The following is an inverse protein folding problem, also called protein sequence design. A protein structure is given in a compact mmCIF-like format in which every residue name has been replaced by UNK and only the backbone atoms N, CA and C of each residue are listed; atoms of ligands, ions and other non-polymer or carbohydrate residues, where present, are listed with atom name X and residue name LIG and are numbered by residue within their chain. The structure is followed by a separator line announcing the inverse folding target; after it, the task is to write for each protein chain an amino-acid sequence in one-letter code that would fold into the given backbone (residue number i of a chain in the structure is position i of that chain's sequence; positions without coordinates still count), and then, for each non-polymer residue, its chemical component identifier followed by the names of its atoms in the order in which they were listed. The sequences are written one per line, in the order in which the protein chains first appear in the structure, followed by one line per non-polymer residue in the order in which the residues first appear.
data_IF_173968444513
#
_entry.id   IF_173968444513
#
_cell.length_a   1.000
_cell.length_b   1.000
_cell.length_c   1.000
_cell.angle_alpha   90.00
_cell.angle_beta   90.00
_cell.angle_gamma   90.00
#
_symmetry.space_group_name_H-M   'P 1'
#
loop_
_entity.id
_entity.type
_entity.pdbx_description
1 polymer ?
#
# COMPACT_ATOMS: atom_id res chain seq x y z
N UNK A 1 -9.46 -3.91 -7.09
CA UNK A 1 -7.75 -3.59 -7.06
C UNK A 1 -8.29 -1.86 -6.86
N UNK A 2 -7.28 -0.81 -6.28
CA UNK A 2 -7.03 0.45 -6.47
C UNK A 2 -5.60 1.25 -7.32
N UNK A 3 -5.67 1.87 -8.24
CA UNK A 3 -4.41 2.87 -8.21
C UNK A 3 -4.09 4.04 -7.85
N UNK A 4 -2.82 4.21 -7.61
CA UNK A 4 -2.64 5.62 -6.78
C UNK A 4 -1.06 5.97 -7.30
N UNK A 5 -1.01 7.15 -7.48
CA UNK A 5 -0.23 8.45 -8.18
C UNK A 5 0.68 8.76 -6.78
N UNK A 6 1.90 8.37 -6.37
CA UNK A 6 3.02 9.20 -5.42
C UNK A 6 4.47 9.10 -6.05
N UNK A 7 4.91 10.22 -5.42
CA UNK A 7 6.13 10.09 -6.17
C UNK A 7 7.00 9.28 -5.03
N UNK A 8 6.16 8.64 -3.43
CA UNK A 8 6.51 7.71 -2.83
C UNK A 8 6.26 6.36 -2.60
N UNK A 9 5.40 6.14 -4.33
CA UNK A 9 5.24 4.74 -4.07
C UNK A 9 6.25 4.03 -3.91
N UNK A 10 7.16 3.96 -4.01
CA UNK A 10 8.37 2.89 -3.63
C UNK A 10 8.49 2.89 -1.89
N UNK A 11 8.70 3.92 -1.32
CA UNK A 11 8.63 3.72 0.61
C UNK A 11 7.28 3.04 0.45
N UNK A 12 6.27 3.80 0.40
CA UNK A 12 4.29 2.95 0.56
C UNK A 12 5.00 1.22 0.02
N UNK A 13 5.26 0.85 -1.36
CA UNK A 13 5.14 -0.44 -1.20
C UNK A 13 6.37 -1.37 -0.28
N UNK A 14 7.43 -0.53 -0.37
CA UNK A 14 8.41 -1.11 0.84
C UNK A 14 7.52 -1.24 2.08
N UNK A 15 7.18 -0.61 3.07
CA UNK A 15 6.33 -0.35 4.08
C UNK A 15 5.19 -1.53 4.26
N UNK A 16 4.12 -1.21 3.14
CA UNK A 16 2.84 -2.07 3.29
C UNK A 16 3.63 -3.65 3.14
N UNK A 17 4.97 -3.81 1.90
CA UNK A 17 5.30 -5.50 2.09
C UNK A 17 5.57 -5.86 3.57
N UNK A 18 6.63 -5.10 4.31
CA UNK A 18 6.86 -5.20 5.69
C UNK A 18 5.69 -5.67 6.56
N UNK A 19 4.60 -5.19 6.32
CA UNK A 19 3.33 -5.91 6.93
C UNK A 19 2.40 -6.89 5.90
N UNK A 20 2.75 -7.60 5.90
CA UNK A 20 2.63 -8.67 4.87
C UNK A 20 0.92 -7.91 3.93
N UNK A 21 0.78 -6.98 3.55
CA UNK A 21 0.20 -6.32 2.50
C UNK A 21 0.69 -6.07 1.05
N UNK A 22 0.08 -7.33 0.01
CA UNK A 22 0.78 -7.33 -1.58
C UNK A 22 0.24 -5.94 -2.11
N UNK A 23 1.29 -5.12 -2.92
CA UNK A 23 0.65 -3.74 -3.61
C UNK A 23 1.84 -4.78 -4.60
N UNK A 24 1.80 -3.89 -5.94
CA UNK A 24 2.56 -3.88 -6.97
C UNK A 24 2.52 -2.72 -7.50
N UNK A 25 4.08 -2.36 -7.42
CA UNK A 25 4.91 -1.05 -7.68
C UNK A 25 4.84 -1.07 -9.60
N UNK A 26 4.99 0.19 -9.43
CA UNK A 26 5.64 0.12 -11.49
C UNK A 26 7.13 0.76 -11.69
N UNK A 27 8.04 0.12 -11.53
CA UNK A 27 9.25 1.12 -11.52
C UNK A 27 9.67 2.15 -12.32
N UNK A 28 9.20 2.20 -13.17
CA UNK A 28 9.28 3.88 -14.26
C UNK A 28 8.16 4.41 -14.16
N UNK A 29 7.09 4.39 -13.41
CA UNK A 29 6.15 5.30 -12.96
C UNK A 29 5.61 5.75 -11.53
N UNK A 30 5.37 6.99 -11.36
CA UNK A 30 4.95 7.08 -9.80
C UNK A 30 3.81 6.32 -9.65
N UNK A 31 3.62 4.87 -9.91
CA UNK A 31 2.19 4.01 -9.33
C UNK A 31 2.31 2.89 -8.88
N UNK A 32 1.28 2.81 -7.90
CA UNK A 32 0.98 1.78 -6.96
C UNK A 32 0.02 1.15 -7.11
N UNK A 33 -0.12 -0.18 -7.70
CA UNK A 33 -1.31 -0.85 -7.29
C UNK A 33 -1.46 -1.45 -6.19
N UNK A 34 -2.72 -1.14 -5.82
CA UNK A 34 -3.07 -1.53 -4.22
C UNK A 34 -4.01 -3.05 -4.37
N UNK A 35 -4.19 -3.90 -4.02
CA UNK A 35 -4.96 -5.47 -3.90
C UNK A 35 -6.33 -4.59 -3.00
N UNK A 36 -7.11 -4.82 -3.37
CA UNK A 36 -8.38 -4.60 -2.10
C UNK A 36 -8.62 -5.72 -1.40
N UNK A 37 -8.57 -5.63 0.00
CA UNK A 37 -9.37 -6.54 1.15
C UNK A 37 -10.85 -7.12 0.81
N UNK A 38 -11.24 -8.87 0.81
CA UNK A 38 -12.66 -9.04 0.62
C UNK A 38 -13.51 -8.82 1.54
N UNK A 39 -12.40 -8.78 2.52
CA UNK A 39 -12.93 -8.96 4.18
C UNK A 39 -12.71 -7.76 4.98
N UNK A 40 -13.49 -7.19 6.08
CA UNK A 40 -13.42 -6.27 7.08
C UNK A 40 -11.63 -6.32 7.77
N UNK A 41 -11.36 -7.34 8.31
CA UNK A 41 -10.10 -8.01 9.19
C UNK A 41 -9.42 -7.24 7.75
N UNK A 42 -9.06 -7.68 6.75
CA UNK A 42 -8.04 -6.82 5.81
C UNK A 42 -8.46 -5.90 5.61
N UNK A 43 -9.15 -5.27 5.41
CA UNK A 43 -9.38 -3.38 5.94
C UNK A 43 -9.12 -2.91 6.95
N UNK A 44 -8.62 -3.41 8.30
CA UNK A 44 -8.79 -2.70 9.05
C UNK A 44 -6.92 -2.68 9.22
N UNK A 45 -6.51 -4.24 8.62
CA UNK A 45 -5.13 -4.38 8.43
C UNK A 45 -4.40 -3.50 7.19
N UNK A 46 -5.34 -3.01 6.32
CA UNK A 46 -4.80 -1.86 5.17
C UNK A 46 -4.56 -0.67 5.96
N UNK A 47 -5.59 -0.28 6.18
CA UNK A 47 -5.57 1.33 6.86
C UNK A 47 -4.70 1.53 8.27
N UNK A 48 -4.88 0.50 8.91
CA UNK A 48 -3.99 0.68 9.80
C UNK A 48 -2.76 0.67 9.47
N UNK A 49 -2.01 0.01 8.50
CA UNK A 49 -0.57 -0.09 8.00
C UNK A 49 -0.17 1.89 7.56
N UNK A 50 -1.81 1.61 6.44
CA UNK A 50 -1.45 3.08 6.00
C UNK A 50 -1.49 4.68 6.65
N UNK A 51 -2.32 4.46 8.04
CA UNK A 51 -1.87 5.28 8.99
C UNK A 51 -0.94 5.24 9.86
N UNK A 52 0.03 4.04 10.37
CA UNK A 52 1.14 3.88 10.44
C UNK A 52 2.15 4.63 9.72
N UNK A 53 2.22 4.42 8.59
CA UNK A 53 3.49 4.96 7.57
C UNK A 53 3.04 6.79 7.28
N UNK A 54 2.05 7.37 7.56
CA UNK A 54 1.81 8.86 7.87
C UNK A 54 2.63 9.64 8.80
N UNK A 55 2.68 8.55 10.02
CA UNK A 55 3.04 8.82 11.07
C UNK A 55 4.44 8.63 11.16
N UNK A 56 5.21 7.97 10.44
CA UNK A 56 7.29 7.46 10.57
C UNK A 56 7.26 8.87 9.70
#
# INVERSE_FOLDING_TARGET
FATLTSAQAGELHEHLARRAILTRRFDQQPLLRCGLPGDEAGWQRLAAALADWRTA
#
